data_IF_744564416590
#
_entry.id   IF_744564416590
#
_cell.length_a   1.000
_cell.length_b   1.000
_cell.length_c   1.000
_cell.angle_alpha   90.00
_cell.angle_beta   90.00
_cell.angle_gamma   90.00
#
_symmetry.space_group_name_H-M   'P 1'
#
loop_
_entity.id
_entity.type
_entity.pdbx_description
1 polymer ?
#
# COMPACT_ATOMS: atom_id res chain seq x y z
N UNK A 1 22.59 16.95 21.25
CA UNK A 1 22.92 17.03 19.95
C UNK A 1 22.32 17.59 18.79
N UNK A 2 23.25 18.42 18.05
CA UNK A 2 22.69 19.86 16.69
C UNK A 2 21.50 18.23 16.37
N UNK A 3 20.56 18.44 15.49
CA UNK A 3 20.19 18.32 14.64
C UNK A 3 20.47 18.14 13.19
N UNK A 4 21.37 19.26 12.68
CA UNK A 4 21.78 19.82 12.07
C UNK A 4 23.32 18.42 12.09
N UNK A 5 23.78 18.21 12.99
CA UNK A 5 25.19 17.14 13.04
C UNK A 5 24.42 15.58 12.73
N UNK A 6 23.22 15.59 13.50
CA UNK A 6 22.61 14.33 12.74
C UNK A 6 22.26 14.14 11.58
N UNK A 7 21.62 15.48 10.92
CA UNK A 7 21.18 14.95 9.52
C UNK A 7 22.39 15.12 8.90
N UNK A 8 23.35 15.61 9.36
CA UNK A 8 25.03 15.24 8.28
C UNK A 8 25.26 13.84 8.47
N UNK A 9 25.68 13.40 9.16
CA UNK A 9 25.86 12.04 9.61
C UNK A 9 24.81 11.23 9.09
N UNK A 10 23.80 11.13 8.88
CA UNK A 10 22.43 10.46 8.39
C UNK A 10 22.96 10.41 6.74
N UNK A 11 23.16 11.36 5.98
CA UNK A 11 23.18 11.88 4.85
C UNK A 11 24.58 11.21 4.49
N UNK A 12 25.35 10.88 4.79
CA UNK A 12 27.37 10.61 4.94
C UNK A 12 27.16 9.22 5.06
N UNK A 13 26.13 8.48 5.88
CA UNK A 13 26.24 7.20 5.95
C UNK A 13 25.03 6.49 4.61
N UNK A 14 23.56 7.16 4.69
CA UNK A 14 22.84 6.64 3.51
C UNK A 14 23.00 7.05 2.00
N UNK A 15 24.10 7.96 1.74
CA UNK A 15 24.29 8.45 0.27
C UNK A 15 25.16 7.10 -0.48
N UNK A 16 25.58 6.03 0.27
CA UNK A 16 26.20 5.12 0.29
C UNK A 16 24.88 3.77 -0.72
N UNK A 17 23.91 4.16 -0.32
CA UNK A 17 22.89 3.38 -0.88
C UNK A 17 21.87 3.60 -1.15
N UNK A 18 21.45 5.32 -1.15
CA UNK A 18 20.74 5.80 -1.25
C UNK A 18 21.03 7.47 -2.53
N UNK A 19 19.99 7.97 -3.25
CA UNK A 19 20.57 9.54 -3.83
C UNK A 19 20.69 10.16 -2.90
N UNK A 20 21.39 11.49 -2.97
CA UNK A 20 21.21 12.71 -1.82
C UNK A 20 20.21 12.94 -1.23
N UNK A 21 18.89 13.08 -2.36
CA UNK A 21 17.48 13.41 -1.69
C UNK A 21 16.62 12.76 -0.74
N UNK A 22 16.99 11.48 -1.35
CA UNK A 22 16.53 10.66 -0.44
C UNK A 22 17.06 9.81 1.24
N UNK A 23 18.30 10.10 1.24
CA UNK A 23 18.80 9.91 2.15
C UNK A 23 18.49 11.02 3.51
N UNK A 24 18.28 12.36 2.20
CA UNK A 24 17.95 13.68 3.54
C UNK A 24 16.30 13.44 3.45
N UNK A 25 15.26 12.77 2.80
CA UNK A 25 14.07 12.62 2.93
C UNK A 25 13.94 11.44 4.36
N UNK A 26 14.70 10.65 3.95
CA UNK A 26 14.70 9.69 5.38
C UNK A 26 15.02 9.98 7.27
N UNK A 27 16.15 11.11 6.72
CA UNK A 27 16.42 11.75 7.91
C UNK A 27 15.21 12.72 8.52
N UNK A 28 14.71 13.16 7.36
CA UNK A 28 13.08 14.17 7.69
C UNK A 28 12.52 13.32 8.03
N UNK A 29 12.06 11.97 7.60
CA UNK A 29 10.72 11.12 8.03
C UNK A 29 11.37 10.54 10.00
N UNK A 30 12.27 10.54 9.53
CA UNK A 30 12.62 9.91 11.21
C UNK A 30 12.99 11.01 12.22
N UNK A 31 12.76 12.64 11.54
CA UNK A 31 12.76 13.51 12.76
C UNK A 31 11.48 14.04 13.06
N UNK A 32 10.55 13.90 12.22
CA UNK A 32 9.44 13.79 12.14
C UNK A 32 8.53 13.05 12.81
N UNK A 33 9.12 11.27 12.83
CA UNK A 33 8.51 10.76 13.79
C UNK A 33 8.82 10.60 14.93
N UNK A 34 10.09 10.58 15.76
CA UNK A 34 10.77 11.07 16.96
C UNK A 34 10.13 11.98 17.55
N UNK A 35 9.92 13.24 16.93
CA UNK A 35 10.09 14.98 17.52
C UNK A 35 8.76 15.90 16.79
N UNK A 36 8.00 15.22 15.96
CA UNK A 36 6.99 16.10 15.49
C UNK A 36 7.71 17.24 15.19
N UNK A 37 8.85 17.28 14.51
CA UNK A 37 9.38 18.57 14.11
C UNK A 37 9.68 18.75 12.37
N UNK A 38 9.88 19.74 11.75
CA UNK A 38 10.01 19.74 10.42
C UNK A 38 11.51 20.25 9.77
N UNK A 39 12.10 20.35 8.62
CA UNK A 39 13.03 20.80 8.12
C UNK A 39 13.68 22.36 9.12
N UNK A 40 12.38 23.31 9.21
CA UNK A 40 12.88 24.36 9.95
C UNK A 40 13.49 24.14 11.11
N UNK A 41 13.09 23.10 12.06
CA UNK A 41 14.23 22.67 13.19
C UNK A 41 15.54 22.65 13.03
N UNK A 42 16.43 21.67 11.92
CA UNK A 42 17.05 22.06 11.14
C UNK A 42 17.77 23.28 10.78
N UNK A 43 16.95 23.75 10.31
CA UNK A 43 17.65 25.60 9.61
C UNK A 43 17.84 26.49 11.00
N UNK A 44 17.03 26.03 11.87
CA UNK A 44 17.11 27.31 13.21
C UNK A 44 18.05 26.70 14.56
N UNK A 45 19.24 25.45 13.59
CA UNK A 45 20.29 24.92 14.57
C UNK A 45 19.43 24.43 16.04
N UNK A 46 18.57 23.43 15.98
CA UNK A 46 17.58 23.29 17.47
C UNK A 46 18.79 21.81 17.37
N UNK A 47 18.41 21.84 18.94
CA UNK A 47 19.03 20.02 19.46
C UNK A 47 18.13 19.57 19.83
N UNK A 48 18.47 17.59 19.63
CA UNK A 48 17.46 16.84 20.45
C UNK A 48 18.48 16.31 21.66
N UNK A 49 17.46 15.74 22.67
CA UNK A 49 18.19 14.87 23.37
C UNK A 49 18.33 13.10 23.04
N UNK A 50 17.16 13.37 21.56
CA UNK A 50 17.45 11.99 21.26
C UNK A 50 18.58 11.17 20.31
N UNK A 51 19.47 11.73 20.71
CA UNK A 51 20.82 11.68 19.42
C UNK A 51 21.46 10.02 19.97
N UNK A 52 21.23 9.27 20.87
CA UNK A 52 21.37 7.89 21.06
C UNK A 52 20.60 7.13 19.95
N UNK A 53 19.10 7.51 20.01
CA UNK A 53 17.69 7.12 19.50
C UNK A 53 18.31 7.12 17.89
N UNK A 54 18.03 8.31 17.22
CA UNK A 54 19.02 8.36 15.86
C UNK A 54 20.05 7.29 15.26
N UNK A 55 20.99 7.45 15.98
CA UNK A 55 22.08 6.64 15.83
C UNK A 55 21.52 5.22 15.36
N UNK A 56 20.75 4.54 16.50
CA UNK A 56 20.28 3.08 16.70
C UNK A 56 19.04 3.26 15.17
N UNK A 57 18.64 3.96 15.05
CA UNK A 57 17.57 4.00 13.69
C UNK A 57 18.53 3.86 12.51
N UNK A 58 19.65 4.89 12.61
CA UNK A 58 20.35 4.85 11.67
C UNK A 58 21.70 3.60 11.46
N UNK A 59 21.95 2.88 12.31
CA UNK A 59 22.67 1.49 11.92
C UNK A 59 21.29 0.39 11.12
N UNK A 60 20.36 0.77 11.34
CA UNK A 60 19.28 -0.40 10.65
C UNK A 60 18.74 -0.10 9.21
N UNK A 61 19.10 1.18 9.09
CA UNK A 61 18.88 2.02 7.83
C UNK A 61 20.02 2.03 7.29
N UNK A 62 21.34 1.99 7.35
CA UNK A 62 22.81 1.32 6.75
C UNK A 62 22.73 0.15 6.22
N UNK A 63 21.46 -1.00 6.46
CA UNK A 63 21.41 -1.89 5.68
C UNK A 63 20.46 -1.94 4.70
N UNK A 64 20.06 -0.66 4.42
CA UNK A 64 18.83 -1.00 3.54
C UNK A 64 17.17 -1.36 3.70
N UNK A 65 17.19 -1.49 5.06
CA UNK A 65 15.93 -1.63 5.52
C UNK A 65 15.10 0.04 5.30
N UNK A 66 14.27 -0.59 4.65
CA UNK A 66 12.93 0.78 4.70
C UNK A 66 12.89 1.57 6.09
N UNK A 67 12.26 2.90 5.65
CA UNK A 67 12.87 3.65 7.13
C UNK A 67 11.04 3.72 7.55
N UNK A 68 10.08 2.72 7.04
CA UNK A 68 8.85 2.56 7.49
C UNK A 68 8.85 1.37 8.05
N UNK A 69 9.40 0.41 7.78
CA UNK A 69 9.48 -1.06 8.67
C UNK A 69 11.04 -0.96 10.06
N UNK A 70 11.66 0.31 10.02
CA UNK A 70 12.55 0.85 10.88
C UNK A 70 11.62 1.25 12.27
N UNK A 71 10.72 2.48 11.68
CA UNK A 71 9.87 3.23 12.36
C UNK A 71 8.50 2.57 13.09
N UNK A 72 8.29 1.17 12.09
CA UNK A 72 6.83 0.49 11.91
C UNK A 72 6.09 1.20 12.22
N UNK A 73 6.14 2.52 11.22
CA UNK A 73 4.83 3.03 11.00
C UNK A 73 5.32 3.82 9.25
N UNK A 74 4.10 3.99 8.72
CA UNK A 74 3.67 4.62 7.26
C UNK A 74 2.38 5.08 7.26
N UNK A 75 2.73 6.44 6.90
CA UNK A 75 1.81 7.36 6.89
C UNK A 75 0.94 6.84 5.44
N UNK A 76 -0.53 7.00 5.14
CA UNK A 76 -1.50 6.37 4.35
C UNK A 76 -2.87 7.01 4.54
N UNK A 77 -2.83 8.30 2.81
CA UNK A 77 -4.54 8.98 3.52
C UNK A 77 -4.15 9.76 4.82
N UNK A 78 -3.87 10.13 5.25
CA UNK A 78 -4.33 10.99 6.70
C UNK A 78 -4.30 9.83 7.71
N UNK A 79 -4.14 8.58 8.02
CA UNK A 79 -3.58 7.18 8.88
C UNK A 79 -2.42 6.97 8.95
N UNK A 80 -1.86 7.40 9.76
CA UNK A 80 -0.61 6.66 10.28
C UNK A 80 -0.80 4.99 10.91
N UNK A 81 -0.45 4.14 9.97
CA UNK A 81 -0.33 3.09 10.36
C UNK A 81 0.42 2.22 10.64
N UNK A 82 0.66 1.38 11.47
CA UNK A 82 1.36 0.12 11.80
C UNK A 82 1.86 -0.60 10.52
N UNK A 83 3.27 -0.69 10.20
CA UNK A 83 3.93 -1.47 9.46
C UNK A 83 5.25 -2.60 9.59
N UNK A 84 5.24 -3.44 9.71
CA UNK A 84 6.52 -4.31 9.51
C UNK A 84 6.13 -5.34 8.27
N UNK A 85 7.58 -6.02 8.19
CA UNK A 85 8.17 -6.90 6.96
C UNK A 85 6.70 -8.02 6.41
N UNK A 86 6.12 -8.10 7.15
CA UNK A 86 4.89 -9.19 6.84
C UNK A 86 4.14 -8.31 5.68
N UNK A 87 3.49 -7.44 5.98
CA UNK A 87 3.25 -6.36 4.89
C UNK A 87 3.87 -5.83 3.72
N UNK A 88 2.85 -5.07 2.73
CA UNK A 88 3.72 -4.10 1.72
C UNK A 88 3.60 -3.01 2.35
N UNK A 89 4.26 -2.16 2.04
CA UNK A 89 4.52 -0.48 2.59
C UNK A 89 3.41 0.15 1.58
N UNK A 90 2.04 0.77 2.13
CA UNK A 90 1.29 1.17 1.59
C UNK A 90 1.52 2.34 0.90
N UNK A 91 1.29 2.33 -0.36
CA UNK A 91 1.83 3.31 -1.42
C UNK A 91 1.22 4.15 -1.95
N UNK A 92 1.74 5.24 -2.61
CA UNK A 92 0.80 6.74 -2.80
C UNK A 92 -0.08 6.39 -3.94
N UNK A 93 0.24 5.76 -4.66
CA UNK A 93 -0.82 4.96 -5.91
C UNK A 93 -2.43 4.67 -5.26
N UNK A 94 -2.22 3.78 -4.56
CA UNK A 94 -2.71 3.12 -3.33
C UNK A 94 -3.73 4.15 -3.08
N UNK A 95 -3.12 5.30 -2.79
CA UNK A 95 -3.97 6.61 -2.44
C UNK A 95 -5.15 7.07 -3.13
N UNK A 96 -4.70 6.81 -4.33
CA UNK A 96 -5.23 7.39 -5.25
C UNK A 96 -6.61 6.72 -5.73
N UNK A 97 -6.02 5.35 -5.83
CA UNK A 97 -7.53 3.99 -5.96
C UNK A 97 -8.42 4.16 -5.01
N UNK A 98 -8.11 4.80 -3.80
CA UNK A 98 -9.20 5.33 -2.46
C UNK A 98 -9.76 6.77 -3.08
N UNK A 99 -9.33 7.21 -3.29
CA UNK A 99 -9.68 8.66 -3.59
C UNK A 99 -10.92 8.39 -4.84
N UNK A 100 -10.45 7.57 -6.00
CA UNK A 100 -11.29 7.59 -7.03
C UNK A 100 -13.08 6.88 -6.18
N UNK A 101 -12.50 5.87 -5.44
CA UNK A 101 -13.25 5.60 -4.90
C UNK A 101 -14.47 6.25 -4.15
N UNK A 102 -13.86 7.06 -3.32
CA UNK A 102 -14.92 7.88 -2.20
C UNK A 102 -15.43 8.54 -3.47
N UNK A 103 -14.77 9.09 -3.99
CA UNK A 103 -15.46 10.47 -5.09
C UNK A 103 -16.68 9.70 -6.36
N UNK A 104 -16.76 8.60 -6.55
CA UNK A 104 -17.54 7.77 -7.37
C UNK A 104 -19.07 7.76 -6.56
N UNK A 105 -18.81 7.31 -5.10
CA UNK A 105 -19.83 6.75 -3.88
C UNK A 105 -19.57 7.53 -3.24
N UNK A 106 -20.42 8.90 -2.87
CA UNK A 106 -19.96 9.99 -1.89
C UNK A 106 -21.12 9.10 -0.64
N UNK A 107 -20.99 8.79 0.65
CA UNK A 107 -21.81 8.51 1.53
C UNK A 107 -22.20 7.02 1.26
N UNK A 108 -21.66 6.06 0.93
CA UNK A 108 -21.71 4.93 0.46
C UNK A 108 -22.01 4.24 1.94
N UNK A 109 -23.15 3.22 1.93
CA UNK A 109 -23.55 3.00 3.33
C UNK A 109 -24.01 1.34 2.86
N UNK A 110 -23.38 0.32 1.65
CA UNK A 110 -23.35 -0.51 1.32
C UNK A 110 -22.17 -1.39 1.70
N UNK A 111 -21.82 -2.78 1.21
CA UNK A 111 -20.86 -3.64 1.93
C UNK A 111 -19.88 -3.31 0.65
N UNK A 112 -18.77 -3.27 1.07
CA UNK A 112 -16.87 -3.38 0.38
C UNK A 112 -16.19 -4.34 1.11
N UNK A 113 -15.62 -5.19 0.01
CA UNK A 113 -14.39 -6.08 0.55
C UNK A 113 -13.01 -5.47 -0.33
N UNK A 114 -11.83 -5.53 0.63
CA UNK A 114 -10.49 -5.43 -0.20
C UNK A 114 -10.07 -6.68 -0.13
N UNK A 115 -9.26 -7.32 -1.07
CA UNK A 115 -8.66 -8.38 -1.43
C UNK A 115 -7.58 -8.32 -1.57
N UNK A 116 -6.85 -8.98 -0.79
CA UNK A 116 -4.87 -9.04 -0.25
C UNK A 116 -4.83 -7.51 0.39
N UNK A 117 -5.69 -7.38 1.79
CA UNK A 117 -5.38 -6.40 2.45
C UNK A 117 -4.41 -5.66 2.50
N UNK A 118 -3.38 -6.75 2.90
CA UNK A 118 -2.06 -6.53 3.55
C UNK A 118 -1.84 -5.75 5.09
N UNK A 119 -1.79 -4.46 5.13
CA UNK A 119 -1.82 -3.33 6.60
C UNK A 119 -3.44 -3.16 6.71
N UNK A 120 -4.15 -3.10 6.12
CA UNK A 120 -5.38 -2.88 6.37
C UNK A 120 -5.65 -1.81 5.66
N UNK A 121 -4.48 -1.15 5.02
CA UNK A 121 -5.03 0.76 4.52
C UNK A 121 -5.80 0.92 3.81
N UNK A 122 -6.39 -0.21 2.75
CA UNK A 122 -8.11 0.56 1.64
C UNK A 122 -8.91 0.71 2.59
N UNK A 123 -9.03 -0.50 3.27
CA UNK A 123 -10.55 -0.60 3.70
C UNK A 123 -10.73 0.15 5.21
N UNK A 124 -9.88 0.54 6.30
CA UNK A 124 -9.70 1.62 6.92
C UNK A 124 -9.77 2.67 6.68
N UNK A 125 -9.24 3.51 5.07
CA UNK A 125 -9.49 4.47 5.20
C UNK A 125 -11.06 4.30 4.66
N UNK A 126 -11.52 4.02 3.83
CA UNK A 126 -13.02 3.50 3.33
C UNK A 126 -14.02 3.49 4.65
N UNK A 127 -13.59 2.69 5.98
CA UNK A 127 -14.39 2.85 6.68
C UNK A 127 -14.11 4.36 7.61
N UNK A 128 -13.30 4.70 7.47
CA UNK A 128 -13.54 6.57 8.22
C UNK A 128 -14.28 7.28 7.28
N UNK A 129 -14.34 6.84 6.27
CA UNK A 129 -14.95 7.97 5.29
C UNK A 129 -16.57 7.35 5.32
N UNK A 130 -17.00 6.14 5.07
CA UNK A 130 -18.09 5.60 5.21
C UNK A 130 -18.38 5.11 6.20
N UNK A 131 -18.80 5.39 7.84
CA UNK A 131 -18.56 5.01 8.76
C UNK A 131 -20.06 3.88 9.29
N UNK A 132 -21.27 4.58 7.91
CA UNK A 132 -22.12 3.14 7.90
C UNK A 132 -21.86 1.86 7.09
N UNK A 133 -20.91 2.01 6.33
CA UNK A 133 -20.79 0.98 5.51
C UNK A 133 -20.48 -0.31 6.24
N UNK A 134 -20.72 -1.41 5.16
CA UNK A 134 -19.78 -2.79 6.49
C UNK A 134 -18.98 -2.69 5.14
N UNK A 135 -17.56 -3.07 5.76
CA UNK A 135 -16.25 -2.76 5.13
C UNK A 135 -15.52 -3.97 5.83
N UNK A 136 -14.95 -4.71 4.75
CA UNK A 136 -13.84 -6.02 4.91
C UNK A 136 -12.89 -5.91 4.36
N UNK A 137 -11.63 -6.69 5.02
CA UNK A 137 -10.73 -6.75 4.22
C UNK A 137 -10.62 -8.71 4.10
N UNK A 138 -9.53 -8.95 3.29
CA UNK A 138 -9.42 -10.46 3.30
C UNK A 138 -7.94 -10.53 2.90
N UNK A 139 -7.40 -11.79 3.44
CA UNK A 139 -5.92 -12.03 3.05
C UNK A 139 -5.76 -13.08 3.02
N UNK A 140 -4.81 -13.78 2.29
CA UNK A 140 -4.24 -14.95 2.84
C UNK A 140 -3.21 -15.16 4.01
N UNK A 141 -2.28 -14.58 4.01
CA UNK A 141 -1.55 -14.54 4.68
C UNK A 141 -2.29 -14.18 6.21
N UNK A 142 -2.02 -14.77 7.01
CA UNK A 142 -2.54 -14.70 8.85
C UNK A 142 -1.59 -13.52 9.75
N UNK A 143 -0.57 -13.11 8.93
CA UNK A 143 0.46 -12.22 9.61
C UNK A 143 -0.04 -10.88 9.26
N UNK A 144 -0.57 -10.78 7.91
CA UNK A 144 -0.89 -9.37 6.88
C UNK A 144 -1.64 -9.47 8.02
N UNK A 145 -3.13 -10.20 8.28
CA UNK A 145 -4.57 -9.81 9.08
C UNK A 145 -4.47 -9.17 10.29
N UNK A 146 -3.00 -9.91 11.31
CA UNK A 146 -2.63 -9.55 12.63
C UNK A 146 -2.43 -8.05 12.37
N UNK A 147 -2.01 -7.73 11.76
CA UNK A 147 -0.75 -6.21 11.57
C UNK A 147 -2.56 -5.29 11.09
N UNK A 148 -3.13 -5.56 9.90
CA UNK A 148 -4.62 -5.07 9.85
C UNK A 148 -5.41 -4.53 10.93
N UNK A 149 -5.46 -5.93 11.54
CA UNK A 149 -6.30 -5.62 12.79
C UNK A 149 -5.91 -5.37 13.80
N UNK A 150 -4.56 -5.34 14.21
CA UNK A 150 -3.60 -4.15 14.85
C UNK A 150 -4.34 -3.16 14.37
N UNK A 151 -4.10 -1.91 13.11
CA UNK A 151 -4.31 -0.94 12.75
C UNK A 151 -5.90 -0.41 12.47
N UNK A 152 -6.73 -1.47 12.61
CA UNK A 152 -8.13 -1.25 12.66
C UNK A 152 -8.29 -0.85 14.53
N UNK A 153 -7.96 -1.68 15.56
CA UNK A 153 -8.18 -0.98 16.92
C UNK A 153 -7.27 -0.24 17.06
N UNK A 154 -5.94 0.61 16.72
CA UNK A 154 -4.98 1.63 17.28
C UNK A 154 -6.09 2.41 15.96
N UNK A 155 -6.56 2.65 15.51
CA UNK A 155 -7.46 3.94 14.78
C UNK A 155 -8.84 4.16 15.02
N UNK A 156 -8.98 3.06 15.88
CA UNK A 156 -10.39 2.74 16.40
C UNK A 156 -11.83 2.76 15.00
N UNK A 157 -11.70 1.93 14.20
CA UNK A 157 -12.25 1.78 13.17
C UNK A 157 -12.62 0.28 12.75
N UNK A 158 -13.93 -0.08 12.66
CA UNK A 158 -14.43 -1.25 13.23
C UNK A 158 -14.89 -1.68 12.03
N UNK A 159 -13.58 -2.51 11.36
CA UNK A 159 -13.27 -3.47 9.95
C UNK A 159 -13.09 -4.84 10.15
N UNK A 160 -14.26 -5.48 9.55
CA UNK A 160 -13.59 -6.98 9.65
C UNK A 160 -12.89 -7.61 8.98
N UNK A 161 -11.73 -8.49 9.42
CA UNK A 161 -11.02 -8.80 8.66
C UNK A 161 -10.61 -10.28 8.58
N UNK A 162 -10.93 -11.20 7.91
CA UNK A 162 -10.92 -12.78 7.44
C UNK A 162 -9.89 -13.37 6.76
N UNK A 163 -9.03 -14.73 6.68
CA UNK A 163 -8.35 -15.47 6.12
C UNK A 163 -9.11 -15.48 4.46
N UNK A 164 -8.55 -15.70 3.58
CA UNK A 164 -9.32 -16.08 2.55
C UNK A 164 -8.07 -16.21 1.35
N UNK A 165 -8.05 -17.12 0.53
CA UNK A 165 -7.64 -17.48 -0.96
C UNK A 165 -8.49 -16.85 -1.65
N UNK A 166 -8.06 -15.96 -2.60
CA UNK A 166 -9.56 -15.86 -3.47
C UNK A 166 -9.73 -16.95 -5.27
N UNK A 167 -8.27 -17.26 -5.03
CA UNK A 167 -7.86 -18.04 -6.11
C UNK A 167 -8.41 -19.25 -6.48
N UNK A 168 -8.91 -20.04 -4.84
CA UNK A 168 -9.52 -21.13 -4.43
C UNK A 168 -10.71 -21.06 -3.90
N UNK A 169 -11.32 -20.05 -2.99
CA UNK A 169 -12.40 -20.17 -2.02
C UNK A 169 -13.01 -19.24 -2.72
N UNK A 170 -14.64 -18.98 -2.58
CA UNK A 170 -15.96 -18.58 -3.15
C UNK A 170 -16.07 -17.18 -1.52
N UNK A 171 -16.52 -16.30 -2.23
CA UNK A 171 -16.39 -14.74 -1.42
C UNK A 171 -18.13 -14.73 -1.52
N UNK A 172 -18.45 -14.13 0.02
CA UNK A 172 -19.72 -13.52 -0.44
C UNK A 172 -19.59 -12.47 -0.87
N UNK A 173 -21.10 -12.46 -1.50
CA UNK A 173 -21.55 -10.81 -2.06
C UNK A 173 -21.15 -9.73 -1.35
N UNK A 174 -20.17 -9.03 -2.08
CA UNK A 174 -20.47 -7.25 -2.03
C UNK A 174 -20.74 -6.27 -2.69
N UNK A 175 -21.04 -5.57 -3.00
CA UNK A 175 -21.44 -4.36 -3.66
C UNK A 175 -19.90 -3.79 -4.24
N UNK A 176 -19.15 -3.28 -3.55
CA UNK A 176 -17.83 -3.17 -4.18
C UNK A 176 -16.94 -4.37 -3.53
N UNK A 177 -15.93 -4.24 -4.89
CA UNK A 177 -14.78 -5.17 -4.49
C UNK A 177 -13.32 -4.37 -4.55
N UNK A 178 -12.46 -3.59 -3.83
CA UNK A 178 -11.57 -3.11 -4.33
C UNK A 178 -9.82 -4.50 -4.24
N UNK A 179 -9.24 -3.80 -4.89
CA UNK A 179 -7.74 -5.02 -4.99
C UNK A 179 -6.97 -3.69 -5.19
N UNK A 180 -5.39 -4.10 -4.52
CA UNK A 180 -4.44 -4.02 -4.88
C UNK A 180 -3.32 -5.47 -5.37
N UNK A 181 -3.40 -6.52 -5.97
CA UNK A 181 -2.84 -7.29 -6.17
C UNK A 181 -1.78 -7.41 -6.35
N UNK A 182 -0.97 -8.67 -5.95
CA UNK A 182 0.42 -8.98 -6.36
C UNK A 182 0.21 -8.77 -8.13
N UNK A 183 1.08 -8.33 -8.90
CA UNK A 183 0.80 -7.58 -9.82
C UNK A 183 2.72 -7.83 -11.12
N UNK A 184 3.75 -8.07 -10.52
CA UNK A 184 4.85 -8.45 -10.98
C UNK A 184 5.46 -9.27 -11.07
N UNK A 185 5.86 -10.02 -12.84
CA UNK A 185 6.23 -11.57 -12.87
C UNK A 185 7.55 -11.60 -12.36
N UNK A 186 7.76 -12.86 -11.91
CA UNK A 186 9.01 -13.07 -11.62
C UNK A 186 10.46 -12.40 -12.31
N UNK A 187 10.07 -12.47 -13.63
CA UNK A 187 11.01 -12.29 -14.69
C UNK A 187 11.31 -10.76 -14.45
N UNK A 188 10.42 -10.14 -14.23
CA UNK A 188 10.37 -8.84 -13.57
C UNK A 188 11.30 -8.22 -12.80
N UNK A 189 11.99 -8.96 -11.57
CA UNK A 189 12.77 -8.91 -10.31
C UNK A 189 13.82 -8.35 -10.49
N UNK A 190 14.40 -8.31 -11.49
CA UNK A 190 15.93 -7.54 -11.76
C UNK A 190 16.18 -6.16 -12.37
N UNK A 191 14.72 -5.79 -12.27
CA UNK A 191 14.19 -4.14 -12.65
C UNK A 191 14.08 -3.59 -11.11
N UNK A 192 13.75 -4.78 -10.36
CA UNK A 192 13.26 -4.23 -8.82
C UNK A 192 14.35 -3.61 -7.94
N UNK A 193 14.28 -2.46 -7.24
CA UNK A 193 15.10 -1.91 -6.15
C UNK A 193 15.57 -2.86 -4.89
N UNK A 194 16.47 -3.63 -4.70
CA UNK A 194 17.03 -4.39 -3.87
C UNK A 194 16.21 -4.44 -2.60
N UNK A 195 15.92 -3.22 -1.56
CA UNK A 195 15.32 -3.35 -0.39
C UNK A 195 14.32 -3.62 -0.83
N UNK A 196 13.52 -3.39 -1.76
CA UNK A 196 11.70 -4.22 -2.10
C UNK A 196 12.06 -5.61 -1.69
N UNK A 197 13.12 -6.51 -2.63
CA UNK A 197 13.33 -7.60 -2.88
C UNK A 197 13.35 -8.35 -1.38
N UNK A 198 14.62 -7.60 -0.61
CA UNK A 198 14.98 -7.84 0.65
C UNK A 198 14.23 -7.65 2.12
N UNK A 199 13.42 -7.30 1.81
CA UNK A 199 12.39 -6.47 3.01
C UNK A 199 11.07 -7.07 2.68
N UNK A 200 10.50 -6.45 1.80
CA UNK A 200 8.90 -6.56 1.18
C UNK A 200 8.29 -8.15 0.80
N UNK A 201 7.17 -8.77 1.71
CA UNK A 201 7.19 -9.91 1.24
C UNK A 201 6.92 -10.34 -0.11
N UNK A 202 7.09 -11.11 -0.28
CA UNK A 202 7.16 -11.66 -1.82
C UNK A 202 5.96 -11.85 -2.26
N UNK A 203 4.97 -12.80 -1.55
CA UNK A 203 3.63 -12.84 -1.81
C UNK A 203 2.71 -11.50 -2.41
N UNK A 204 2.98 -10.59 -1.62
CA UNK A 204 2.75 -9.40 -1.88
C UNK A 204 3.12 -8.94 -3.18
N UNK A 205 3.97 -9.37 -3.48
CA UNK A 205 4.85 -8.47 -4.90
C UNK A 205 4.75 -9.26 -6.50
N UNK A 206 5.07 -10.23 -6.15
CA UNK A 206 5.11 -11.44 -7.33
C UNK A 206 3.62 -12.72 -8.08
N UNK A 207 3.42 -12.59 -8.34
CA UNK A 207 2.95 -13.26 -9.59
C UNK A 207 3.45 -14.12 -10.48
N UNK A 208 3.00 -15.30 -10.93
CA UNK A 208 3.65 -16.19 -11.60
C UNK A 208 3.56 -15.51 -13.15
N UNK A 209 4.79 -16.02 -13.85
CA UNK A 209 5.21 -15.53 -15.37
C UNK A 209 4.00 -15.98 -16.26
N UNK A 210 3.40 -17.02 -16.08
CA UNK A 210 2.31 -17.39 -16.94
C UNK A 210 1.28 -17.07 -17.54
N UNK A 211 0.98 -16.79 -16.36
CA UNK A 211 -0.52 -15.72 -16.08
C UNK A 211 -0.45 -14.50 -15.16
N UNK A 212 0.09 -13.50 -15.29
CA UNK A 212 0.21 -11.82 -14.97
C UNK A 212 -1.04 -11.69 -14.44
N UNK A 213 -2.01 -12.04 -15.00
CA UNK A 213 -3.51 -10.94 -15.03
C UNK A 213 -3.79 -12.34 -14.48
N UNK A 214 -3.95 -12.96 -13.45
CA UNK A 214 -4.39 -14.44 -13.07
C UNK A 214 -5.26 -13.65 -11.49
N UNK A 215 -5.09 -12.34 -11.02
CA UNK A 215 -6.08 -11.90 -9.95
C UNK A 215 -6.69 -11.11 -10.23
N UNK A 216 -6.40 -10.51 -11.51
CA UNK A 216 -7.47 -9.68 -12.27
C UNK A 216 -8.57 -10.50 -12.81
N UNK A 217 -8.24 -11.31 -13.66
CA UNK A 217 -9.28 -11.98 -14.22
C UNK A 217 -10.22 -12.78 -12.78
N UNK A 218 -9.50 -13.71 -11.89
CA UNK A 218 -10.41 -14.63 -10.56
C UNK A 218 -11.35 -13.42 -10.56
N UNK A 219 -10.89 -12.20 -9.72
CA UNK A 219 -11.82 -11.11 -8.90
C UNK A 219 -12.83 -10.75 -9.79
N UNK A 220 -12.47 -10.61 -11.28
CA UNK A 220 -13.54 -9.60 -12.10
C UNK A 220 -14.34 -10.77 -12.28
N UNK A 221 -14.11 -12.14 -12.03
CA UNK A 221 -14.88 -12.90 -13.00
C UNK A 221 -16.00 -13.54 -12.06
N UNK A 222 -15.41 -13.21 -10.45
CA UNK A 222 -16.04 -13.51 -8.83
C UNK A 222 -17.32 -12.49 -9.35
N UNK A 223 -16.47 -10.76 -9.35
CA UNK A 223 -17.19 -9.39 -9.54
C UNK A 223 -18.37 -9.79 -10.59
N UNK A 224 -18.34 -10.38 -11.69
CA UNK A 224 -19.65 -10.44 -12.71
C UNK A 224 -20.77 -11.27 -12.19
N UNK A 225 -20.19 -12.28 -11.67
CA UNK A 225 -21.26 -13.37 -10.70
C UNK A 225 -22.05 -12.75 -10.29
N UNK A 226 -21.11 -11.88 -8.61
CA UNK A 226 -22.03 -10.82 -7.82
C UNK A 226 -23.16 -9.55 -8.12
N UNK A 227 -22.35 -9.10 -9.56
CA UNK A 227 -23.17 -7.46 -10.45
C UNK A 227 -22.08 -6.68 -9.37
N UNK A 228 -21.13 -7.16 -8.61
CA UNK A 228 -19.76 -6.08 -7.90
C UNK A 228 -19.67 -5.14 -9.20
N UNK A 229 -19.45 -3.49 -8.52
CA UNK A 229 -18.51 -3.05 -8.71
C UNK A 229 -17.08 -3.00 -8.57
N UNK A 230 -16.02 -3.30 -8.97
CA UNK A 230 -15.01 -3.47 -8.75
C UNK A 230 -13.80 -1.94 -9.44
N UNK A 231 -12.63 -1.88 -8.40
CA UNK A 231 -11.49 -1.22 -8.46
C UNK A 231 -10.25 -1.61 -8.01
N UNK A 232 -9.22 -1.91 -9.34
CA UNK A 232 -8.16 -1.97 -9.14
C UNK A 232 -6.71 -1.22 -9.45
N UNK A 233 -6.02 -1.38 -8.22
CA UNK A 233 -4.22 -0.72 -8.83
C UNK A 233 -3.70 -2.21 -9.89
N UNK A 234 -3.04 -1.55 -11.00
CA UNK A 234 -2.28 -2.75 -11.78
C UNK A 234 -1.65 -2.03 -12.31
N UNK A 235 -0.79 -2.90 -13.13
CA UNK A 235 0.55 -3.12 -13.64
C UNK A 235 0.21 -2.30 -15.32
N UNK A 236 1.40 -1.23 -15.40
CA UNK A 236 0.91 -0.49 -16.46
C UNK A 236 1.12 -1.04 -17.66
N UNK A 237 2.38 -2.37 -17.53
CA UNK A 237 3.21 -3.15 -18.33
C UNK A 237 2.00 -4.20 -19.32
N UNK A 238 0.69 -4.98 -18.36
CA UNK A 238 0.13 -5.89 -18.56
C UNK A 238 -1.30 -5.41 -18.82
N UNK A 239 -1.22 -4.11 -19.02
CA UNK A 239 -2.37 -2.72 -19.52
C UNK A 239 -3.33 -3.12 -20.70
N UNK A 240 -2.42 -3.58 -21.49
CA UNK A 240 -2.99 -4.10 -23.46
C UNK A 240 -3.29 -5.43 -22.99
N UNK A 241 -3.18 -6.51 -22.83
CA UNK A 241 -3.36 -7.98 -22.89
C UNK A 241 -5.15 -7.65 -21.35
N UNK A 242 -4.80 -6.92 -20.52
CA UNK A 242 -5.84 -6.65 -20.09
C UNK A 242 -7.14 -6.23 -20.42
N UNK A 243 -7.10 -5.24 -21.14
CA UNK A 243 -7.59 -4.77 -22.02
C UNK A 243 -8.52 -5.53 -23.00
N UNK A 244 -7.48 -6.63 -23.62
CA UNK A 244 -8.17 -7.16 -24.27
C UNK A 244 -8.96 -8.56 -23.82
N UNK A 245 -8.60 -8.75 -22.96
CA UNK A 245 -9.77 -9.76 -21.89
C UNK A 245 -10.66 -8.87 -21.54
N UNK A 246 -11.06 -8.05 -21.22
CA UNK A 246 -11.94 -7.24 -20.92
C UNK A 246 -12.82 -7.07 -22.29
N UNK A 247 -12.90 -7.02 -23.13
CA UNK A 247 -13.59 -6.40 -24.45
C UNK A 247 -13.77 -7.95 -25.00
N UNK A 248 -12.82 -8.73 -24.95
CA UNK A 248 -13.45 -10.21 -25.17
C UNK A 248 -14.55 -10.69 -24.46
N UNK A 249 -14.60 -10.37 -23.31
CA UNK A 249 -15.87 -10.63 -22.62
C UNK A 249 -16.99 -9.56 -22.09
N UNK A 250 -16.77 -8.56 -23.01
CA UNK A 250 -17.84 -7.33 -23.46
C UNK A 250 -17.84 -6.81 -21.90
N UNK A 251 -16.97 -6.79 -21.00
CA UNK A 251 -17.64 -5.85 -19.88
C UNK A 251 -17.00 -4.41 -20.06
N UNK A 252 -17.81 -3.76 -19.33
CA UNK A 252 -17.77 -2.27 -18.87
C UNK A 252 -16.64 -1.70 -18.27
N UNK A 253 -15.31 -1.16 -18.64
CA UNK A 253 -14.11 -0.75 -17.63
C UNK A 253 -14.01 0.99 -17.91
N UNK A 254 -13.41 1.59 -17.56
CA UNK A 254 -12.56 2.83 -17.13
C UNK A 254 -11.52 2.50 -16.46
N UNK A 255 -10.32 3.24 -17.13
CA UNK A 255 -9.04 3.59 -16.83
C UNK A 255 -8.75 5.13 -16.00
N UNK A 256 -7.82 5.35 -15.01
CA UNK A 256 -8.04 6.92 -14.41
C UNK A 256 -5.97 6.36 -14.47
N UNK A 257 -5.11 7.57 -15.09
CA UNK A 257 -3.71 7.59 -14.85
C UNK A 257 -3.51 8.32 -13.00
N UNK A 258 -2.41 7.62 -13.18
CA UNK A 258 -1.42 7.74 -11.43
C UNK A 258 -1.39 9.38 -11.90
N UNK A 259 -0.76 9.58 -10.52
CA UNK A 259 0.61 11.08 -10.45
C UNK A 259 1.38 11.38 -11.47
N UNK A 260 1.93 9.77 -11.68
CA UNK A 260 3.05 9.84 -13.04
C UNK A 260 2.69 9.97 -14.30
N UNK A 261 0.51 10.09 -14.87
CA UNK A 261 0.10 10.31 -15.70
C UNK A 261 0.52 8.08 -15.99
N UNK A 262 0.43 7.51 -15.07
CA UNK A 262 0.68 5.85 -15.52
C UNK A 262 -0.80 5.63 -15.51
N UNK A 263 -1.42 5.08 -16.47
CA UNK A 263 -2.53 3.93 -16.33
C UNK A 263 -2.77 2.87 -15.62
N UNK A 264 -2.95 3.29 -14.35
CA UNK A 264 -2.73 1.82 -13.15
C UNK A 264 -4.07 1.79 -12.78
N UNK A 265 -4.61 2.78 -12.75
CA UNK A 265 -6.10 2.15 -11.70
C UNK A 265 -7.11 2.36 -12.92
N UNK A 266 -7.74 0.83 -12.55
CA UNK A 266 -8.95 0.21 -13.00
C UNK A 266 -10.20 0.39 -12.43
N UNK A 267 -11.67 0.58 -12.85
CA UNK A 267 -12.75 0.48 -13.01
C UNK A 267 -13.30 -0.55 -13.34
N UNK A 268 -14.21 -1.58 -12.78
CA UNK A 268 -14.98 -2.36 -14.07
C UNK A 268 -16.72 -2.88 -13.67
N UNK A 269 -16.93 -2.29 -14.43
CA UNK A 269 -19.03 -2.46 -13.97
C UNK A 269 -19.46 -3.87 -15.01
N UNK A 270 -20.90 -4.22 -14.10
CA UNK A 270 -21.37 -5.21 -15.16
C UNK A 270 -22.68 -4.44 -14.73
N UNK A 271 -23.60 -4.93 -15.98
CA UNK A 271 -24.86 -4.64 -16.43
C UNK A 271 -25.95 -5.71 -15.53
#
# INVERSE_FOLDING_TARGET
MQLGVLKALFTDKLTKLYRLSEAENIFYVVLYYLEKKSKTAVLLGQETMLGDTYVTLLQSLMYGKPVQYVLNEAPFYGLDLFVDETVLIPRPETEQLVHWILEDHPNFQGSVVDIGTGSGCIPLVLKKHWPNAQVCGCDISTEALEVAQRNSKEQNLDVTFFQKDILTEELEPYDIIVSNPPYIAHSEKDDMHENVLEYEPHIALFVDDTDPLLFYKTIILLAHQQKSTCYFETSEYYRPELDNWLKEHNFSFVWQPDFQDKDRLLKVTFD
#
